data_IF_650584753083
#
_entry.id   IF_650584753083
#
_cell.length_a   1.000
_cell.length_b   1.000
_cell.length_c   1.000
_cell.angle_alpha   90.00
_cell.angle_beta   90.00
_cell.angle_gamma   90.00
#
_symmetry.space_group_name_H-M   'P 1'
#
loop_
_entity.id
_entity.type
_entity.pdbx_description
1 polymer ?
#
# COMPACT_ATOMS: atom_id res chain seq x y z
N UNK A 1 -5.74 -19.30 -3.50
CA UNK A 1 -4.02 -19.74 -2.98
C UNK A 1 -4.19 -18.69 -2.14
N UNK A 2 -2.66 -18.84 -1.36
CA UNK A 2 -2.33 -18.30 -0.42
C UNK A 2 -1.80 -16.59 -0.42
N UNK A 3 -1.18 -16.16 -1.93
CA UNK A 3 -1.48 -14.87 -2.20
C UNK A 3 -3.11 -14.60 -2.65
N UNK A 4 -3.59 -14.76 -3.13
CA UNK A 4 -5.35 -14.40 -3.40
C UNK A 4 -6.19 -14.46 -2.30
N UNK A 5 -5.82 -14.83 -1.05
CA UNK A 5 -6.54 -14.70 0.05
C UNK A 5 -5.59 -13.53 1.23
N UNK A 6 -4.61 -13.41 0.74
CA UNK A 6 -3.82 -12.25 1.36
C UNK A 6 -4.21 -10.73 0.65
N UNK A 7 -4.56 -11.14 -0.75
CA UNK A 7 -4.76 -10.28 -2.00
C UNK A 7 -5.89 -10.07 -0.81
N UNK A 8 -7.15 -10.30 -0.94
CA UNK A 8 -8.52 -10.08 -0.62
C UNK A 8 -8.47 -9.55 0.63
N UNK A 9 -8.02 -9.92 1.24
CA UNK A 9 -7.75 -9.28 3.20
C UNK A 9 -6.87 -7.64 2.90
N UNK A 10 -5.56 -7.88 2.62
CA UNK A 10 -5.23 -6.55 2.10
C UNK A 10 -5.89 -5.62 1.82
N UNK A 11 -6.48 -6.44 0.22
CA UNK A 11 -8.15 -5.51 -0.51
C UNK A 11 -8.73 -4.79 0.95
N UNK A 12 -9.11 -5.34 2.00
CA UNK A 12 -10.33 -4.99 2.98
C UNK A 12 -9.66 -4.41 3.95
N UNK A 13 -8.59 -4.86 4.44
CA UNK A 13 -8.53 -3.59 5.77
C UNK A 13 -7.41 -2.65 5.43
N UNK A 14 -6.76 -3.38 4.65
CA UNK A 14 -5.35 -2.16 4.16
C UNK A 14 -5.87 -0.66 2.63
N UNK A 15 -6.28 -1.68 1.83
CA UNK A 15 -6.84 -0.68 0.76
C UNK A 15 -7.44 0.46 0.62
N UNK A 16 -8.71 0.21 1.36
CA UNK A 16 -10.35 0.13 1.28
C UNK A 16 -9.85 1.34 2.32
N UNK A 17 -9.37 0.84 3.89
CA UNK A 17 -8.81 1.85 4.75
C UNK A 17 -8.09 2.83 4.62
N UNK A 18 -6.94 2.68 3.51
CA UNK A 18 -6.33 4.27 2.72
C UNK A 18 -6.95 4.74 1.60
N UNK A 19 -7.96 4.09 1.14
CA UNK A 19 -8.81 4.84 0.06
C UNK A 19 -10.22 5.80 0.82
N UNK A 20 -10.51 5.87 2.34
CA UNK A 20 -11.22 6.28 2.61
C UNK A 20 -10.39 7.50 3.44
N UNK A 21 -8.84 7.53 3.71
CA UNK A 21 -8.34 8.83 4.43
C UNK A 21 -8.14 10.13 3.72
N UNK A 22 -9.13 10.97 4.44
CA UNK A 22 -9.29 12.65 3.69
C UNK A 22 -7.39 12.94 3.05
N UNK A 23 -7.43 13.45 1.88
CA UNK A 23 -6.13 13.68 0.98
C UNK A 23 -5.78 12.58 0.19
N UNK A 24 -6.21 11.05 0.67
CA UNK A 24 -5.87 10.21 -0.10
C UNK A 24 -6.69 10.38 -1.93
N UNK A 25 -5.84 10.54 -3.07
CA UNK A 25 -6.23 10.44 -4.42
C UNK A 25 -6.80 9.56 -5.22
N UNK A 26 -6.55 7.90 -4.73
CA UNK A 26 -6.36 6.24 -5.34
C UNK A 26 -5.16 5.71 -4.75
N UNK A 27 -5.26 4.57 -4.64
CA UNK A 27 -4.59 3.18 -3.93
C UNK A 27 -4.82 2.41 -5.46
N UNK A 28 -3.47 1.80 -5.40
CA UNK A 28 -3.46 0.82 -6.23
C UNK A 28 -2.47 -0.27 -5.40
N UNK A 29 -2.95 -1.71 -5.75
CA UNK A 29 -2.24 -2.69 -5.03
C UNK A 29 -1.87 -3.67 -6.03
N UNK A 30 -0.74 -3.77 -6.26
CA UNK A 30 0.04 -4.62 -7.25
C UNK A 30 0.69 -5.73 -6.84
N UNK A 31 0.66 -6.58 -7.79
CA UNK A 31 1.81 -7.65 -7.31
C UNK A 31 2.25 -8.42 -8.11
N UNK A 32 3.68 -9.22 -8.30
CA UNK A 32 4.53 -9.42 -9.24
C UNK A 32 4.11 -10.81 -8.21
N UNK A 33 4.62 -12.13 -8.84
CA UNK A 33 4.98 -13.95 -8.85
C UNK A 33 6.12 -13.95 -9.56
N UNK A 34 7.16 -14.23 -8.61
CA UNK A 34 8.58 -15.07 -8.82
C UNK A 34 8.72 -16.41 -8.03
N UNK A 35 9.29 -17.20 -8.47
CA UNK A 35 9.78 -18.51 -8.05
C UNK A 35 8.82 -18.80 -6.81
N UNK A 36 7.47 -18.61 -7.10
CA UNK A 36 6.40 -19.26 -6.24
C UNK A 36 6.00 -18.36 -4.94
N UNK A 37 7.01 -17.02 -4.85
CA UNK A 37 6.67 -16.00 -3.95
C UNK A 37 5.91 -15.21 -4.54
N UNK A 38 5.21 -14.26 -3.86
CA UNK A 38 4.39 -13.53 -4.42
C UNK A 38 4.52 -11.99 -3.45
N UNK A 39 5.37 -11.13 -4.43
CA UNK A 39 5.01 -9.68 -3.75
C UNK A 39 3.84 -8.38 -4.06
N UNK A 40 3.73 -8.22 -3.41
CA UNK A 40 2.83 -6.73 -2.97
C UNK A 40 3.21 -5.45 -2.64
N UNK A 41 2.79 -4.78 -3.95
CA UNK A 41 3.04 -3.29 -3.39
C UNK A 41 1.84 -2.31 -3.47
N UNK A 42 1.66 -2.01 -2.50
CA UNK A 42 0.42 -1.00 -2.45
C UNK A 42 0.73 0.71 -2.79
N UNK A 43 0.52 0.94 -3.15
CA UNK A 43 0.51 2.80 -3.77
C UNK A 43 -0.32 3.21 -4.04
N UNK A 44 -0.11 4.42 -2.91
CA UNK A 44 -1.01 5.35 -2.91
C UNK A 44 -0.49 7.01 -3.03
N UNK A 45 -1.71 7.62 -3.88
CA UNK A 45 -1.39 8.63 -4.13
C UNK A 45 -1.93 9.53 -3.23
N UNK A 46 -1.39 11.13 -2.88
CA UNK A 46 -1.73 12.13 -1.50
C UNK A 46 -1.82 13.22 -2.12
N UNK A 47 -2.55 14.28 -1.70
CA UNK A 47 -2.58 15.37 -2.00
C UNK A 47 -1.47 16.42 -1.65
N UNK A 48 -0.25 15.74 -0.66
CA UNK A 48 0.76 16.43 0.08
C UNK A 48 1.03 15.23 0.80
N UNK A 49 2.36 15.39 1.48
CA UNK A 49 3.11 15.01 2.25
C UNK A 49 3.01 14.97 3.22
N UNK A 50 1.91 16.23 3.58
CA UNK A 50 1.20 16.56 5.15
C UNK A 50 -0.11 16.43 5.54
N UNK A 51 -0.78 15.67 4.32
CA UNK A 51 -1.96 14.51 4.25
C UNK A 51 -1.59 13.25 4.80
N UNK A 52 -0.28 12.57 3.93
CA UNK A 52 -0.37 11.25 4.80
C UNK A 52 0.35 11.54 6.36
N UNK A 53 0.93 12.55 6.68
CA UNK A 53 1.57 12.74 8.11
C UNK A 53 0.75 13.10 9.02
N UNK A 54 -0.63 13.40 9.01
CA UNK A 54 -1.83 13.55 9.44
C UNK A 54 -2.62 12.46 9.71
N UNK A 55 -2.40 11.73 9.47
CA UNK A 55 -2.67 9.91 9.37
C UNK A 55 -1.65 9.67 10.26
N UNK A 56 -0.63 9.40 9.38
CA UNK A 56 0.47 8.14 9.71
C UNK A 56 1.40 8.75 10.98
N UNK A 57 1.24 10.12 11.56
CA UNK A 57 2.01 10.86 12.59
C UNK A 57 3.31 11.14 12.12
N UNK A 58 3.93 11.27 13.05
CA UNK A 58 5.46 11.34 13.05
C UNK A 58 6.40 10.49 12.41
N UNK A 59 5.94 9.89 12.38
CA UNK A 59 6.37 8.33 12.44
C UNK A 59 5.99 7.88 10.66
N UNK A 60 5.62 8.50 9.47
CA UNK A 60 5.18 8.33 8.52
C UNK A 60 5.75 7.24 7.63
N UNK A 61 7.14 7.32 7.93
CA UNK A 61 8.12 6.30 7.26
C UNK A 61 7.98 4.57 7.67
N UNK A 62 7.11 4.68 9.05
CA UNK A 62 7.41 3.59 9.50
C UNK A 62 6.37 2.49 8.72
N UNK A 63 6.41 0.76 8.61
CA UNK A 63 5.84 0.22 8.68
C UNK A 63 4.56 -0.26 9.06
N UNK A 64 3.39 -0.27 9.17
CA UNK A 64 2.15 -0.59 9.85
C UNK A 64 1.57 -1.66 9.31
N UNK A 65 1.84 -3.23 10.17
CA UNK A 65 1.13 -3.93 9.82
C UNK A 65 -0.27 -4.51 10.65
N UNK A 66 -1.54 -5.34 9.21
CA UNK A 66 -2.20 -5.53 9.43
C UNK A 66 -1.92 -6.69 10.32
N UNK A 67 -3.04 -6.93 11.53
CA UNK A 67 -3.27 -7.59 12.30
C UNK A 67 -2.72 -9.54 12.00
N UNK A 68 -2.49 -9.75 10.84
CA UNK A 68 -3.26 -11.15 10.51
C UNK A 68 -1.78 -11.01 9.26
N UNK A 69 -1.08 -10.01 8.91
CA UNK A 69 -0.01 -9.95 8.15
C UNK A 69 1.28 -10.98 8.39
N UNK A 70 1.64 -11.37 10.27
CA UNK A 70 2.36 -12.53 10.02
C UNK A 70 1.69 -14.15 9.84
N UNK A 71 0.71 -13.77 9.03
CA UNK A 71 0.09 -15.41 8.91
C UNK A 71 1.02 -15.41 7.36
N UNK A 72 0.96 -15.04 6.70
CA UNK A 72 1.07 -14.85 5.18
C UNK A 72 2.33 -14.17 4.69
N UNK A 73 2.77 -13.07 5.23
CA UNK A 73 4.36 -12.49 4.99
C UNK A 73 5.87 -13.51 5.11
N UNK A 74 6.26 -13.63 4.42
CA UNK A 74 7.82 -14.15 4.35
C UNK A 74 8.99 -13.36 4.48
N UNK A 75 8.43 -11.96 4.44
CA UNK A 75 9.34 -10.58 4.83
C UNK A 75 8.64 -9.35 4.11
N UNK A 76 8.70 -8.30 5.08
CA UNK A 76 8.44 -6.87 4.45
C UNK A 76 9.65 -6.21 4.26
N UNK A 77 9.11 -5.41 4.00
CA UNK A 77 10.14 -3.73 3.56
C UNK A 77 10.44 -2.82 5.08
N UNK A 78 11.24 -2.62 5.59
CA UNK A 78 11.63 -2.18 7.12
C UNK A 78 11.49 -0.64 6.81
N UNK A 79 10.46 -0.09 5.74
CA UNK A 79 10.16 1.43 5.24
C UNK A 79 8.86 1.50 4.52
N UNK A 80 7.91 2.78 4.30
CA UNK A 80 7.10 3.34 3.85
C UNK A 80 8.29 4.09 3.03
N UNK A 81 8.07 4.13 1.39
CA UNK A 81 8.90 5.16 0.46
C UNK A 81 7.68 6.61 0.08
N UNK A 82 8.45 7.48 0.08
CA UNK A 82 7.70 8.45 -0.53
C UNK A 82 8.41 9.15 -1.77
N UNK A 83 7.46 9.39 -2.58
CA UNK A 83 7.71 9.99 -4.29
C UNK A 83 7.36 11.39 -4.44
N UNK A 84 7.44 12.48 -5.15
CA UNK A 84 6.82 13.19 -6.41
C UNK A 84 6.67 12.79 -7.15
N UNK A 85 5.25 12.79 -7.52
CA UNK A 85 4.93 12.65 -9.28
C UNK A 85 5.61 13.88 -10.14
N UNK A 86 6.74 13.94 -10.31
CA UNK A 86 6.72 14.96 -11.54
C UNK A 86 6.25 14.89 -12.77
N UNK A 87 5.85 13.81 -13.30
CA UNK A 87 5.19 13.51 -14.62
C UNK A 87 4.12 12.20 -15.00
N UNK A 88 2.93 12.47 -15.45
CA UNK A 88 1.77 11.61 -15.40
C UNK A 88 1.42 11.51 -17.02
N UNK A 89 1.01 10.76 -17.64
CA UNK A 89 0.10 10.79 -18.89
C UNK A 89 -1.26 10.09 -18.38
N UNK A 90 -1.70 9.82 -17.26
CA UNK A 90 -2.89 9.33 -16.98
C UNK A 90 -3.18 8.17 -16.99
N UNK A 91 -1.96 7.33 -16.83
CA UNK A 91 -2.49 5.81 -17.48
C UNK A 91 -3.09 5.21 -16.24
N UNK A 92 -4.27 5.01 -15.81
CA UNK A 92 -5.30 3.99 -14.72
C UNK A 92 -5.97 3.03 -15.79
N UNK A 93 -5.63 2.09 -15.72
CA UNK A 93 -6.00 0.84 -16.79
C UNK A 93 -7.07 0.80 -15.22
N UNK A 94 -8.41 0.25 -15.97
CA UNK A 94 -9.83 0.27 -14.52
C UNK A 94 -9.26 -1.61 -13.66
#
# INVERSE_FOLDING_TARGET
>A
TMADDYARYLDEEGVRAIARIPGNRGVQMLRTVRDGIADFLVLSYWDSLEAIKLFAGDDYEQVRHLPDDSKYLIGDEPTVRHFEVIASDGGQSR
#
